data_IF_523604872514
#
_entry.id   IF_523604872514
#
_cell.length_a   1.000
_cell.length_b   1.000
_cell.length_c   1.000
_cell.angle_alpha   90.00
_cell.angle_beta   90.00
_cell.angle_gamma   90.00
#
_symmetry.space_group_name_H-M   'P 1'
#
loop_
_entity.id
_entity.type
_entity.pdbx_description
1 polymer ?
#
# COMPACT_ATOMS: atom_id res chain seq x y z
N UNK A 1 -1.85 25.21 21.56
CA UNK A 1 -2.17 25.18 20.59
C UNK A 1 -3.31 23.82 20.45
N UNK A 2 -3.82 23.77 20.16
CA UNK A 2 -4.88 22.40 19.91
C UNK A 2 -3.85 21.31 19.49
N UNK A 3 -4.69 19.97 19.69
CA UNK A 3 -4.09 18.90 19.39
C UNK A 3 -3.84 18.66 18.05
N UNK A 4 -5.02 19.32 17.33
CA UNK A 4 -5.89 19.68 15.41
C UNK A 4 -4.43 20.17 14.99
N UNK A 5 -4.43 21.10 15.51
CA UNK A 5 -3.29 22.23 14.99
C UNK A 5 -1.61 21.51 15.09
N UNK A 6 -1.27 20.79 16.10
CA UNK A 6 -0.28 19.88 16.15
C UNK A 6 0.03 18.67 15.43
N UNK A 7 -1.66 18.27 14.63
CA UNK A 7 -1.42 17.09 14.12
C UNK A 7 -0.89 17.74 12.85
N UNK A 8 -1.94 19.04 12.43
CA UNK A 8 -1.88 19.47 10.60
C UNK A 8 -0.75 20.03 10.72
N UNK A 9 0.35 20.75 11.89
CA UNK A 9 1.67 21.09 11.60
C UNK A 9 2.35 19.88 11.43
N UNK A 10 2.46 18.46 11.97
CA UNK A 10 3.21 17.62 12.18
C UNK A 10 3.06 17.11 10.09
N UNK A 11 1.83 17.05 9.59
CA UNK A 11 1.57 16.42 8.23
C UNK A 11 2.53 17.33 7.67
N UNK A 12 2.33 18.54 7.76
CA UNK A 12 3.20 19.59 6.62
C UNK A 12 4.48 19.42 6.97
N UNK A 13 5.30 19.41 7.88
CA UNK A 13 6.36 18.94 8.44
C UNK A 13 7.13 17.47 7.69
N UNK A 14 6.27 16.49 7.68
CA UNK A 14 6.33 15.35 7.33
C UNK A 14 6.59 15.63 5.80
N UNK A 15 5.54 16.05 5.20
CA UNK A 15 5.53 16.55 3.49
C UNK A 15 6.89 17.17 3.42
N UNK A 16 7.11 18.29 3.78
CA UNK A 16 8.76 18.97 3.66
C UNK A 16 9.62 17.82 3.62
N UNK A 17 9.28 16.47 4.56
CA UNK A 17 10.24 15.67 5.13
C UNK A 17 10.72 15.06 4.29
N UNK A 18 9.39 14.14 3.83
CA UNK A 18 9.67 12.87 2.63
C UNK A 18 10.16 13.47 0.95
N UNK A 19 9.98 14.44 0.80
CA UNK A 19 10.67 15.16 -0.43
C UNK A 19 11.38 15.62 -0.46
N UNK A 20 12.37 15.54 0.57
CA UNK A 20 14.08 15.90 0.53
C UNK A 20 14.76 14.89 -0.32
N UNK A 21 14.78 14.44 -0.89
CA UNK A 21 15.52 13.11 -1.68
C UNK A 21 14.93 11.84 -1.59
N UNK A 22 15.40 11.22 -2.56
CA UNK A 22 15.24 9.39 -2.53
C UNK A 22 15.20 8.60 -1.42
N UNK A 23 15.89 8.62 -0.78
CA UNK A 23 16.29 7.83 0.98
C UNK A 23 14.74 8.07 1.95
N UNK A 24 14.76 9.38 1.70
CA UNK A 24 13.11 9.67 2.42
C UNK A 24 12.02 8.85 2.00
N UNK A 25 11.92 9.46 1.00
CA UNK A 25 10.73 8.79 0.37
C UNK A 25 10.72 7.41 0.04
N UNK A 26 11.38 6.91 -0.32
CA UNK A 26 11.63 5.68 0.06
C UNK A 26 11.11 4.74 1.23
N UNK A 27 11.90 5.65 2.15
CA UNK A 27 11.14 5.31 3.54
C UNK A 27 9.65 5.33 3.70
N UNK A 28 8.98 6.23 2.75
CA UNK A 28 7.52 6.47 2.81
C UNK A 28 6.58 5.27 2.04
N UNK A 29 7.65 5.44 1.39
CA UNK A 29 6.94 4.01 0.35
C UNK A 29 7.01 2.87 0.43
N UNK A 30 8.02 2.77 1.86
CA UNK A 30 7.48 1.01 2.87
C UNK A 30 6.74 1.21 3.61
N UNK A 31 6.69 2.48 4.29
CA UNK A 31 4.79 2.46 4.78
C UNK A 31 3.43 2.73 4.28
N UNK A 32 3.84 2.98 3.05
CA UNK A 32 2.60 3.01 2.04
C UNK A 32 2.39 1.67 1.95
N UNK A 33 3.52 0.94 1.57
CA UNK A 33 3.03 -0.39 1.04
C UNK A 33 2.38 -1.35 1.76
N UNK A 34 2.86 -1.36 3.27
CA UNK A 34 1.81 -1.89 3.94
C UNK A 34 0.94 -1.22 4.25
N UNK A 35 0.56 -0.17 4.44
CA UNK A 35 -1.07 0.57 4.54
C UNK A 35 -1.61 1.05 3.05
N UNK A 36 -1.68 0.26 2.00
CA UNK A 36 -1.88 0.59 0.45
C UNK A 36 -3.83 1.01 0.86
N UNK A 37 -4.31 0.66 1.74
CA UNK A 37 -5.88 0.90 2.36
C UNK A 37 -5.94 2.48 2.73
N UNK A 38 -4.93 3.04 3.19
CA UNK A 38 -4.98 4.49 3.51
C UNK A 38 -4.87 5.30 3.02
N UNK A 39 -5.73 6.38 2.77
CA UNK A 39 -5.40 7.23 1.44
C UNK A 39 -4.13 8.33 2.26
N UNK A 40 -3.21 8.83 1.50
CA UNK A 40 -1.90 9.42 1.16
C UNK A 40 -1.84 10.05 2.62
N UNK A 41 -2.74 11.07 2.97
CA UNK A 41 -2.78 12.27 4.10
C UNK A 41 -2.35 11.38 5.54
N UNK A 42 -3.38 10.41 5.33
CA UNK A 42 -3.32 9.11 7.02
C UNK A 42 -2.23 8.05 6.46
N UNK A 43 -1.53 7.84 5.24
CA UNK A 43 -0.66 7.44 5.34
C UNK A 43 0.75 8.03 5.84
N UNK A 44 0.73 9.41 4.98
CA UNK A 44 1.62 10.29 5.75
C UNK A 44 1.99 10.50 7.41
N UNK A 45 0.67 10.21 7.61
CA UNK A 45 0.49 11.15 9.30
C UNK A 45 0.87 9.41 10.59
N UNK A 46 0.54 8.66 9.76
CA UNK A 46 0.82 6.97 10.59
C UNK A 46 2.54 6.89 10.42
N UNK A 47 2.79 7.18 9.07
CA UNK A 47 4.40 7.41 8.91
C UNK A 47 5.38 8.44 9.85
N UNK A 48 4.45 9.18 10.11
CA UNK A 48 4.99 10.50 10.67
C UNK A 48 5.13 10.05 12.47
N UNK A 49 4.07 9.43 12.65
CA UNK A 49 4.07 9.18 14.00
C UNK A 49 4.43 7.17 14.54
N UNK A 50 4.13 6.70 13.43
CA UNK A 50 4.51 4.51 13.62
C UNK A 50 5.04 4.90 12.60
N UNK A 51 6.40 4.83 12.12
CA UNK A 51 6.94 4.19 10.95
C UNK A 51 7.17 2.96 10.60
N UNK A 52 7.23 2.51 11.72
CA UNK A 52 6.96 0.70 12.01
C UNK A 52 5.62 -0.17 11.75
N UNK A 53 4.56 0.77 11.48
CA UNK A 53 3.04 0.37 11.58
C UNK A 53 3.30 -0.61 10.26
N UNK A 54 2.31 -1.53 10.54
CA UNK A 54 2.18 -2.59 9.64
C UNK A 54 0.88 -2.90 9.33
N UNK A 55 -0.49 -2.89 10.06
CA UNK A 55 -1.82 -2.59 9.83
C UNK A 55 -2.60 -2.36 11.40
N UNK A 56 -3.33 -0.78 10.48
CA UNK A 56 -3.88 0.04 11.44
C UNK A 56 -5.39 -0.21 11.58
N UNK A 57 -5.71 0.03 12.17
CA UNK A 57 -7.42 0.19 12.46
C UNK A 57 -7.66 0.87 13.47
N UNK A 58 -9.19 1.49 13.33
CA UNK A 58 -9.77 1.67 14.48
C UNK A 58 -9.86 1.27 15.77
N UNK A 59 -10.82 1.60 16.82
CA UNK A 59 -11.23 1.00 18.26
C UNK A 59 -11.97 0.45 17.55
N UNK A 60 -13.25 1.09 17.05
CA UNK A 60 -14.11 -0.06 16.86
C UNK A 60 -14.11 -1.29 15.72
N UNK A 61 -13.13 -1.18 15.04
CA UNK A 61 -12.77 -2.55 14.25
C UNK A 61 -12.37 -3.14 14.93
N UNK A 62 -11.06 -3.03 15.67
CA UNK A 62 -10.17 -4.31 16.19
C UNK A 62 -11.11 -4.69 17.38
N UNK A 63 -12.33 -3.90 18.46
CA UNK A 63 -13.05 -4.37 19.06
C UNK A 63 -14.38 -5.45 18.39
N UNK A 64 -15.04 -4.66 17.85
CA UNK A 64 -16.25 -5.43 17.46
C UNK A 64 -16.08 -6.20 16.14
N UNK A 65 -15.22 -5.73 15.15
CA UNK A 65 -14.90 -6.66 13.64
C UNK A 65 -14.23 -8.06 14.47
N UNK A 66 -12.77 -7.28 14.74
CA UNK A 66 -11.80 -8.59 14.94
C UNK A 66 -11.58 -9.31 16.11
N UNK A 67 -12.29 -9.07 17.26
CA UNK A 67 -12.74 -9.17 18.75
C UNK A 67 -10.69 -9.07 19.33
N UNK A 68 -10.14 -8.37 19.08
CA UNK A 68 -9.44 -7.50 19.67
C UNK A 68 -9.05 -6.46 20.45
N UNK A 69 -8.73 -6.71 21.65
CA UNK A 69 -8.61 -5.34 22.95
C UNK A 69 -7.20 -4.61 22.70
N UNK A 70 -7.21 -3.54 22.82
CA UNK A 70 -6.49 -2.57 22.93
C UNK A 70 -5.53 -2.70 23.88
N UNK A 71 -4.29 -2.56 23.90
CA UNK A 71 -3.18 -2.76 25.17
C UNK A 71 -3.04 -1.88 26.26
N UNK A 72 -3.11 -1.90 27.31
CA UNK A 72 -2.97 -1.30 28.32
C UNK A 72 -1.94 -0.28 28.05
N UNK A 73 -2.03 1.14 27.85
CA UNK A 73 -1.16 2.38 27.59
C UNK A 73 -0.70 2.54 26.35
N UNK A 74 -1.35 1.54 25.06
CA UNK A 74 -1.19 1.41 24.08
C UNK A 74 -1.61 3.18 23.65
N UNK A 75 -0.90 3.81 22.14
CA UNK A 75 -1.15 5.35 21.88
C UNK A 75 -1.65 4.84 20.81
N UNK A 76 -3.08 5.85 20.49
CA UNK A 76 -3.19 5.72 19.16
C UNK A 76 -2.32 7.08 18.46
N UNK A 77 -2.43 6.33 16.76
CA UNK A 77 -2.20 7.56 16.04
C UNK A 77 -3.27 8.18 16.01
N UNK A 78 -2.85 9.40 15.89
CA UNK A 78 -3.88 10.44 15.22
C UNK A 78 -4.07 11.22 14.05
N UNK A 79 -5.25 10.92 13.34
CA UNK A 79 -5.37 11.18 11.66
C UNK A 79 -6.29 11.75 11.70
N UNK A 80 -6.41 13.03 10.89
CA UNK A 80 -7.26 14.41 10.69
C UNK A 80 -8.23 13.82 10.26
N UNK A 81 -9.72 14.13 10.59
CA UNK A 81 -10.93 13.54 10.10
C UNK A 81 -11.92 14.59 9.17
N UNK A 82 -11.16 13.95 8.36
CA UNK A 82 -11.98 14.76 7.31
C UNK A 82 -13.07 15.17 6.80
N UNK A 83 -14.39 13.99 6.81
CA UNK A 83 -15.74 13.77 6.64
C UNK A 83 -16.47 14.71 7.83
N UNK A 84 -15.82 15.33 8.78
CA UNK A 84 -16.19 16.32 9.88
C UNK A 84 -16.02 17.28 9.41
N UNK A 85 -17.49 18.19 9.61
CA UNK A 85 -17.26 20.16 9.47
C UNK A 85 -16.96 20.42 10.40
N UNK A 86 -16.20 20.25 11.06
CA UNK A 86 -15.46 20.90 12.62
C UNK A 86 -14.47 20.11 12.45
N UNK A 87 -13.04 20.81 12.93
CA UNK A 87 -11.53 20.48 12.87
C UNK A 87 -11.14 18.90 13.49
N UNK A 88 -11.45 17.67 13.40
CA UNK A 88 -11.46 16.87 14.36
C UNK A 88 -10.31 16.19 14.29
N UNK A 89 -9.88 15.04 15.42
CA UNK A 89 -9.70 14.00 15.18
C UNK A 89 -9.61 12.50 14.94
N UNK A 90 -9.82 11.15 14.15
CA UNK A 90 -9.89 10.33 14.91
C UNK A 90 -8.28 9.36 15.27
N UNK A 91 -8.64 8.29 15.63
CA UNK A 91 -7.13 7.80 15.80
C UNK A 91 -7.78 6.07 15.76
N UNK A 92 -6.19 5.81 15.01
CA UNK A 92 -5.65 4.10 14.70
C UNK A 92 -5.43 3.65 15.37
N UNK A 93 -4.97 2.35 15.47
CA UNK A 93 -4.50 1.23 16.43
C UNK A 93 -3.73 0.48 15.55
N UNK A 94 -2.39 0.33 15.73
CA UNK A 94 -1.29 -0.98 15.04
C UNK A 94 -1.68 -2.19 15.66
N UNK A 95 -1.30 -3.25 14.35
CA UNK A 95 -1.48 -4.52 15.16
C UNK A 95 -1.08 -4.92 16.14
N UNK A 96 0.53 -4.14 16.55
CA UNK A 96 0.64 -4.60 17.20
C UNK A 96 0.74 -4.09 18.71
N UNK A 97 -0.18 -3.16 18.76
CA UNK A 97 -0.85 -2.77 20.10
C UNK A 97 -2.29 -3.10 20.55
N UNK A 98 -2.53 -4.89 19.88
CA UNK A 98 -3.84 -5.29 20.39
C UNK A 98 -3.77 -6.59 20.90
N UNK A 99 -4.35 -7.10 21.48
CA UNK A 99 -4.53 -8.79 21.70
C UNK A 99 -5.72 -9.34 21.46
N UNK A 100 -5.51 -10.54 21.29
CA UNK A 100 -6.87 -11.01 20.87
C UNK A 100 -7.52 -11.65 22.07
N UNK A 101 -9.04 -11.64 21.83
CA UNK A 101 -9.60 -12.73 23.26
C UNK A 101 -9.71 -13.73 22.61
N UNK A 102 -9.55 -14.36 23.80
CA UNK A 102 -8.81 -16.07 23.86
C UNK A 102 -9.82 -17.26 23.24
N UNK A 103 -10.77 -16.89 22.59
CA UNK A 103 -11.55 -17.80 21.57
C UNK A 103 -11.88 -17.69 20.91
N UNK A 104 -12.27 -16.04 20.62
CA UNK A 104 -12.99 -15.20 19.24
C UNK A 104 -12.31 -14.15 18.66
N UNK A 105 -10.56 -13.52 18.96
CA UNK A 105 -10.18 -12.67 18.39
C UNK A 105 -9.71 -13.61 17.07
N UNK A 106 -9.48 -12.85 15.90
CA UNK A 106 -9.28 -12.99 14.60
C UNK A 106 -7.96 -12.25 14.63
N UNK A 107 -7.34 -12.77 13.51
CA UNK A 107 -6.18 -12.18 13.10
C UNK A 107 -6.59 -11.25 11.57
N UNK A 108 -5.88 -9.84 11.75
CA UNK A 108 -5.91 -9.52 10.83
C UNK A 108 -5.35 -10.07 8.82
N UNK A 109 -5.88 -10.22 8.08
CA UNK A 109 -5.59 -10.83 6.91
C UNK A 109 -4.28 -9.82 6.12
N UNK A 110 -2.74 -9.77 6.83
CA UNK A 110 -1.89 -9.48 5.70
C UNK A 110 -1.17 -10.84 5.21
N UNK A 111 -1.67 -10.79 3.42
CA UNK A 111 -1.04 -11.08 3.00
C UNK A 111 0.06 -11.37 2.46
N UNK A 112 1.44 -12.60 2.38
CA UNK A 112 2.54 -12.71 2.03
C UNK A 112 2.26 -13.27 0.99
N UNK A 113 2.90 -12.98 -0.23
CA UNK A 113 3.55 -13.30 -1.63
C UNK A 113 4.42 -14.67 -1.36
N UNK A 114 3.69 -15.80 -1.66
CA UNK A 114 4.82 -17.08 -2.14
C UNK A 114 5.24 -17.37 -3.10
N UNK A 115 6.15 -18.53 -4.03
CA UNK A 115 6.37 -18.85 -4.79
C UNK A 115 5.31 -19.32 -5.57
N UNK A 116 4.78 -20.18 -5.31
CA UNK A 116 3.35 -21.02 -5.77
C UNK A 116 2.74 -19.91 -6.00
N UNK A 117 1.93 -18.67 -5.55
CA UNK A 117 1.33 -18.02 -6.14
C UNK A 117 1.43 -16.92 -7.30
N UNK A 118 3.03 -16.52 -7.60
CA UNK A 118 3.42 -16.16 -8.32
C UNK A 118 2.41 -16.32 -10.10
N UNK A 119 2.75 -17.11 -10.23
CA UNK A 119 1.92 -17.19 -11.92
C UNK A 119 0.21 -16.82 -11.56
N UNK A 120 -0.11 -17.39 -10.54
CA UNK A 120 -1.41 -17.08 -10.53
C UNK A 120 -1.88 -15.65 -10.00
N UNK A 121 -1.30 -14.81 -9.76
CA UNK A 121 -0.98 -13.41 -9.48
C UNK A 121 -0.98 -12.43 -10.50
N UNK A 122 0.19 -13.05 -11.67
CA UNK A 122 0.63 -12.72 -12.89
C UNK A 122 -0.37 -12.97 -13.99
N UNK A 123 -1.38 -13.80 -14.06
CA UNK A 123 -2.37 -14.23 -14.63
C UNK A 123 -3.94 -13.33 -14.50
N UNK A 124 -4.15 -13.51 -12.88
CA UNK A 124 -4.90 -12.16 -13.05
C UNK A 124 -4.86 -10.60 -13.02
N UNK A 125 -3.37 -10.38 -12.96
CA UNK A 125 -3.17 -8.97 -13.40
C UNK A 125 -3.32 -8.49 -14.76
N UNK A 126 -2.56 -9.60 -15.45
CA UNK A 126 -2.60 -9.51 -17.08
C UNK A 126 -3.56 -9.52 -17.21
N UNK A 127 -4.78 -10.04 -16.94
CA UNK A 127 -6.27 -10.39 -17.50
C UNK A 127 -7.05 -9.10 -17.68
N UNK A 128 -6.63 -8.45 -16.62
CA UNK A 128 -6.70 -6.78 -16.20
C UNK A 128 -6.12 -5.40 -16.96
N UNK A 129 -4.76 -5.68 -16.82
CA UNK A 129 -4.15 -4.57 -17.73
C UNK A 129 -3.24 -4.88 -18.63
N UNK A 130 -3.70 -6.26 -19.06
CA UNK A 130 -2.99 -6.51 -20.43
C UNK A 130 -1.47 -7.34 -20.27
N UNK A 131 -1.04 -8.23 -21.17
CA UNK A 131 -0.06 -9.49 -21.02
C UNK A 131 1.26 -8.82 -20.85
N UNK A 132 2.34 -9.66 -20.52
CA UNK A 132 3.64 -9.04 -20.28
C UNK A 132 4.27 -9.98 -20.94
N UNK A 133 5.71 -9.83 -20.90
CA UNK A 133 6.46 -10.68 -22.00
C UNK A 133 7.02 -12.02 -21.14
N UNK A 134 6.56 -12.34 -21.22
CA UNK A 134 6.28 -14.20 -20.50
C UNK A 134 7.95 -14.62 -20.73
N UNK A 135 9.07 -14.08 -21.02
CA UNK A 135 10.70 -14.38 -21.04
C UNK A 135 11.31 -13.87 -19.57
N UNK A 136 10.51 -12.98 -19.21
CA UNK A 136 10.91 -11.98 -18.46
C UNK A 136 10.64 -12.58 -16.53
N UNK A 137 11.25 -12.07 -15.35
CA UNK A 137 10.99 -12.99 -14.29
C UNK A 137 9.49 -12.07 -13.95
N UNK A 138 9.03 -12.84 -12.32
CA UNK A 138 8.07 -12.45 -12.17
C UNK A 138 8.21 -10.56 -12.21
N UNK A 139 8.97 -10.34 -11.45
CA UNK A 139 9.88 -9.08 -10.73
C UNK A 139 9.58 -7.81 -12.16
N UNK A 140 9.89 -8.06 -13.09
CA UNK A 140 9.79 -7.12 -14.19
C UNK A 140 8.67 -7.29 -14.54
N UNK A 141 7.93 -8.10 -14.92
CA UNK A 141 6.63 -8.51 -15.21
C UNK A 141 5.40 -7.75 -14.55
N UNK A 142 5.75 -7.47 -13.02
CA UNK A 142 5.13 -6.63 -12.40
C UNK A 142 5.49 -5.16 -12.45
N UNK A 143 6.74 -5.05 -12.60
CA UNK A 143 7.31 -3.47 -12.99
C UNK A 143 5.84 -3.12 -14.01
N UNK A 144 6.57 -3.83 -15.69
CA UNK A 144 5.36 -3.54 -16.58
C UNK A 144 4.15 -3.13 -16.54
N UNK A 145 3.35 -4.01 -15.52
CA UNK A 145 2.00 -3.82 -15.49
C UNK A 145 2.02 -2.27 -14.34
N UNK A 146 2.68 -2.37 -13.73
CA UNK A 146 3.19 -1.15 -12.65
C UNK A 146 3.54 0.64 -13.38
N UNK A 147 4.05 0.37 -14.34
CA UNK A 147 4.36 1.34 -15.42
C UNK A 147 2.97 1.64 -16.40
N UNK A 148 2.66 0.42 -16.90
CA UNK A 148 1.36 0.94 -17.64
C UNK A 148 0.11 1.28 -16.48
N UNK A 149 -0.01 1.11 -15.45
CA UNK A 149 -0.63 1.24 -14.96
C UNK A 149 -0.90 2.81 -14.44
N UNK A 150 0.53 2.99 -14.14
CA UNK A 150 0.68 4.87 -13.93
C UNK A 150 1.01 5.75 -15.11
N UNK A 151 1.25 5.01 -16.98
CA UNK A 151 0.71 5.87 -18.01
C UNK A 151 -0.48 6.21 -18.38
N UNK A 152 -1.20 5.08 -17.80
CA UNK A 152 -2.95 5.34 -18.18
C UNK A 152 -3.79 6.31 -17.71
N UNK A 153 -2.95 6.59 -16.18
CA UNK A 153 -3.78 7.36 -15.95
C UNK A 153 -3.00 9.11 -15.29
N UNK A 154 -1.70 9.00 -15.28
CA UNK A 154 -1.08 10.45 -15.31
C UNK A 154 -1.80 11.57 -15.78
N UNK A 155 -2.23 11.34 -17.59
CA UNK A 155 -2.96 12.35 -17.81
C UNK A 155 -3.71 13.01 -17.34
N UNK A 156 -4.81 12.27 -16.04
CA UNK A 156 -5.80 12.61 -15.34
C UNK A 156 -5.59 13.81 -14.16
N UNK A 157 -4.20 13.59 -13.68
CA UNK A 157 -3.92 14.00 -12.39
C UNK A 157 -2.69 15.12 -13.01
N UNK A 158 -2.15 15.20 -13.99
CA UNK A 158 -1.16 15.96 -14.55
C UNK A 158 -1.55 17.68 -14.60
N UNK A 159 -2.79 17.70 -14.93
CA UNK A 159 -3.42 19.22 -14.19
C UNK A 159 -3.67 19.74 -13.45
N UNK A 160 -4.14 19.11 -12.33
CA UNK A 160 -3.84 19.31 -11.12
C UNK A 160 -2.51 19.77 -10.87
N UNK A 161 -1.66 18.78 -10.93
CA UNK A 161 -0.13 19.32 -10.49
C UNK A 161 0.37 20.39 -11.05
N UNK A 162 0.17 20.55 -12.24
CA UNK A 162 0.13 22.36 -12.81
C UNK A 162 -0.43 23.25 -11.83
N UNK A 163 -1.67 23.10 -11.87
CA UNK A 163 -2.38 24.25 -11.09
C UNK A 163 -2.02 24.04 -9.78
N UNK A 164 -1.63 23.39 -8.86
CA UNK A 164 -0.93 23.39 -7.82
C UNK A 164 0.54 23.71 -7.52
N UNK A 165 1.45 24.02 -8.32
CA UNK A 165 2.62 24.24 -8.42
C UNK A 165 3.04 25.09 -7.91
N UNK A 166 2.58 26.22 -7.41
CA UNK A 166 2.69 27.51 -6.97
C UNK A 166 3.01 27.64 -5.41
N UNK A 167 4.67 27.93 -5.19
CA UNK A 167 5.44 27.86 -4.54
C UNK A 167 6.20 26.53 -4.45
N UNK A 168 6.16 25.50 -5.21
CA UNK A 168 6.59 24.51 -5.04
C UNK A 168 8.18 24.86 -6.21
N UNK A 169 8.84 23.67 -6.36
CA UNK A 169 10.34 24.11 -7.31
C UNK A 169 9.54 23.81 -9.07
N UNK A 170 8.27 23.15 -9.09
CA UNK A 170 7.71 22.91 -10.03
C UNK A 170 7.37 24.45 -10.88
N UNK A 171 6.83 25.23 -9.96
CA UNK A 171 6.51 26.84 -10.56
C UNK A 171 7.07 27.02 -11.58
N UNK A 172 8.01 27.14 -11.97
CA UNK A 172 9.05 27.79 -12.87
C UNK A 172 8.66 27.32 -14.22
N UNK A 173 8.45 26.20 -14.05
CA UNK A 173 8.55 24.98 -15.01
C UNK A 173 7.15 25.55 -16.32
N UNK A 174 7.54 24.83 -17.13
CA UNK A 174 6.12 24.47 -18.61
C UNK A 174 5.66 23.39 -17.98
N UNK A 175 4.21 23.28 -18.56
CA UNK A 175 3.45 22.09 -18.27
C UNK A 175 4.33 20.78 -18.66
N UNK A 176 4.80 20.55 -20.11
CA UNK A 176 5.45 19.67 -20.45
C UNK A 176 6.55 19.19 -19.51
N UNK A 177 7.55 20.29 -19.06
CA UNK A 177 7.98 19.69 -18.34
C UNK A 177 7.29 19.05 -16.82
N UNK A 178 6.50 19.62 -16.34
CA UNK A 178 6.00 19.52 -15.33
C UNK A 178 5.40 18.06 -15.15
N UNK A 179 4.67 17.80 -16.63
CA UNK A 179 4.77 16.41 -16.86
C UNK A 179 4.98 15.15 -17.17
N UNK A 180 6.07 15.61 -17.57
CA UNK A 180 7.67 14.23 -17.48
C UNK A 180 7.98 14.12 -15.97
N UNK A 181 7.95 15.05 -15.08
CA UNK A 181 8.75 15.08 -13.61
C UNK A 181 7.32 14.24 -12.77
N UNK A 182 6.30 14.51 -13.15
CA UNK A 182 4.86 14.02 -12.45
C UNK A 182 5.08 12.22 -12.92
N UNK A 183 4.82 12.27 -14.27
CA UNK A 183 4.76 10.88 -14.71
C UNK A 183 6.27 9.86 -14.59
N UNK A 184 7.10 10.59 -14.30
CA UNK A 184 8.60 9.80 -13.85
C UNK A 184 8.25 9.57 -12.62
N UNK A 185 7.73 10.39 -11.44
CA UNK A 185 7.70 10.12 -10.15
C UNK A 185 6.75 9.05 -9.49
N UNK A 186 4.79 9.07 -10.34
CA UNK A 186 4.03 8.52 -10.55
C UNK A 186 4.46 6.50 -10.86
N UNK A 187 5.31 6.62 -11.92
CA UNK A 187 5.80 5.24 -12.60
C UNK A 187 6.79 4.96 -11.45
N UNK A 188 7.84 5.65 -10.89
CA UNK A 188 8.82 4.62 -10.21
C UNK A 188 8.24 4.70 -8.63
N UNK A 189 7.02 5.36 -8.13
CA UNK A 189 6.70 5.30 -7.09
C UNK A 189 5.45 4.22 -7.17
N UNK A 190 4.39 4.19 -7.69
CA UNK A 190 3.59 3.01 -8.12
C UNK A 190 4.44 1.45 -8.08
N UNK A 191 5.12 1.28 -9.10
CA UNK A 191 6.01 0.42 -8.76
C UNK A 191 7.02 -0.12 -8.17
N UNK A 192 7.74 0.86 -7.38
CA UNK A 192 8.28 0.76 -5.88
C UNK A 192 7.41 -0.23 -5.08
N UNK A 193 6.32 0.78 -4.82
CA UNK A 193 4.97 0.41 -3.82
C UNK A 193 4.94 -0.90 -3.96
N UNK A 194 4.33 -1.31 -5.09
CA UNK A 194 3.29 -2.60 -5.31
C UNK A 194 4.65 -3.69 -5.59
N UNK A 195 6.20 -3.66 -5.83
CA UNK A 195 6.94 -4.08 -5.86
C UNK A 195 7.31 -4.97 -4.46
N UNK A 196 7.77 -3.73 -3.30
CA UNK A 196 7.71 -3.79 -2.09
C UNK A 196 6.88 -4.48 -1.60
N UNK A 197 5.37 -5.08 -1.34
CA UNK A 197 4.37 -4.92 -1.27
C UNK A 197 4.34 -6.66 -1.37
N UNK A 198 4.78 -6.84 -2.67
CA UNK A 198 5.31 -8.70 -3.31
C UNK A 198 6.03 -9.12 -2.58
N UNK A 199 6.79 -8.35 -1.91
CA UNK A 199 8.42 -8.69 -0.99
C UNK A 199 9.79 -9.15 -2.00
N UNK A 200 9.66 -8.31 -3.41
CA UNK A 200 10.55 -8.43 -4.49
C UNK A 200 11.63 -7.68 -3.67
N UNK A 201 12.87 -8.18 -4.19
CA UNK A 201 14.10 -7.74 -4.31
C UNK A 201 14.39 -6.39 -4.99
N UNK A 202 14.19 -5.19 -3.87
CA UNK A 202 14.13 -3.46 -4.55
C UNK A 202 15.82 -3.15 -5.51
N UNK A 203 16.62 -4.42 -4.79
CA UNK A 203 18.37 -4.06 -5.36
C UNK A 203 18.25 -4.49 -6.93
N UNK A 204 17.76 -4.75 -7.78
CA UNK A 204 17.55 -5.06 -9.39
C UNK A 204 16.94 -4.50 -9.69
N UNK A 205 16.37 -3.00 -9.39
CA UNK A 205 15.80 -1.82 -9.89
C UNK A 205 16.15 -0.69 -8.99
N UNK A 206 17.81 -1.00 -8.50
CA UNK A 206 18.15 0.46 -8.26
C UNK A 206 18.24 1.34 -9.15
N UNK A 207 18.74 1.46 -10.03
CA UNK A 207 18.59 2.16 -11.30
C UNK A 207 17.52 2.82 -12.05
N UNK A 208 16.48 1.88 -11.89
CA UNK A 208 15.06 2.45 -12.48
C UNK A 208 14.63 3.23 -11.59
N UNK A 209 14.47 3.07 -10.77
CA UNK A 209 13.80 3.64 -9.03
C UNK A 209 15.09 5.01 -8.54
N UNK A 210 15.28 6.15 -9.16
CA UNK A 210 16.23 6.54 -8.82
C UNK A 210 15.48 7.82 -7.58
N UNK A 211 14.55 8.25 -8.36
CA UNK A 211 13.23 9.20 -7.78
C UNK A 211 14.17 10.71 -7.56
N UNK A 212 14.74 11.32 -9.18
CA UNK A 212 15.52 12.15 -8.78
C UNK A 212 14.40 13.62 -8.40
N UNK A 213 13.49 13.52 -9.11
CA UNK A 213 12.54 14.75 -9.27
C UNK A 213 11.49 14.91 -7.48
N UNK A 214 11.97 14.06 -7.06
CA UNK A 214 10.90 14.27 -5.80
C UNK A 214 10.66 15.03 -5.49
N UNK A 215 12.32 15.82 -4.70
CA UNK A 215 12.62 17.48 -4.34
C UNK A 215 11.60 18.69 -4.86
N UNK A 216 11.44 18.64 -5.92
CA UNK A 216 10.10 19.80 -6.66
C UNK A 216 9.37 19.30 -6.29
N UNK A 217 8.42 18.19 -5.71
CA UNK A 217 7.10 18.44 -5.29
C UNK A 217 7.47 18.79 -3.87
N UNK A 218 7.85 19.72 -3.42
CA UNK A 218 8.36 20.48 -1.81
C UNK A 218 7.58 21.28 -1.20
N UNK A 219 5.95 21.01 -1.85
CA UNK A 219 4.80 21.77 -0.79
C UNK A 219 4.21 20.72 -0.79
N UNK A 220 2.96 20.78 0.47
CA UNK A 220 1.68 19.74 0.61
C UNK A 220 0.95 19.44 -0.46
N UNK A 221 0.92 20.31 -1.20
CA UNK A 221 0.05 20.98 -2.41
C UNK A 221 0.63 19.69 -3.14
N UNK A 222 1.30 20.07 -4.23
CA UNK A 222 2.20 19.05 -5.42
C UNK A 222 2.38 17.88 -4.51
N UNK A 223 2.85 17.54 -3.06
CA UNK A 223 3.16 16.26 -2.62
C UNK A 223 1.88 15.39 -2.48
N UNK A 224 0.56 16.35 -2.06
CA UNK A 224 -0.71 15.44 -2.00
C UNK A 224 -1.41 15.20 -3.39
N UNK A 225 -0.90 16.02 -4.60
CA UNK A 225 -1.78 15.18 -5.57
C UNK A 225 -0.80 14.01 -6.05
N UNK A 226 0.28 14.06 -5.94
CA UNK A 226 1.28 12.77 -6.35
C UNK A 226 1.34 11.63 -5.34
N UNK A 227 0.90 12.16 -3.87
CA UNK A 227 0.50 10.71 -3.16
C UNK A 227 -0.56 10.39 -3.47
N UNK A 228 -1.79 11.08 -3.22
CA UNK A 228 -3.21 10.51 -3.51
C UNK A 228 -3.09 9.66 -4.73
N UNK A 229 -2.80 10.02 -5.89
CA UNK A 229 -2.48 9.59 -7.08
C UNK A 229 -1.64 8.08 -7.17
N UNK A 230 -0.83 8.02 -6.38
CA UNK A 230 -0.07 6.52 -6.12
C UNK A 230 -0.98 5.76 -5.47
N UNK A 231 -1.26 6.53 -4.42
CA UNK A 231 -2.37 5.50 -3.62
C UNK A 231 -3.32 5.27 -4.45
N UNK A 232 -4.51 5.39 -4.53
CA UNK A 232 -5.40 5.35 -5.70
C UNK A 232 -5.09 4.26 -7.09
N UNK A 233 -3.70 4.44 -7.31
CA UNK A 233 -3.55 3.45 -8.44
C UNK A 233 -2.99 1.90 -8.02
N UNK A 234 -2.31 2.11 -6.43
CA UNK A 234 -1.95 0.69 -6.40
C UNK A 234 -2.81 -0.31 -5.07
N UNK A 235 -3.96 0.70 -4.29
CA UNK A 235 -4.84 0.62 -3.26
C UNK A 235 -5.56 -1.13 -3.97
N UNK A 236 -6.25 -0.55 -5.23
CA UNK A 236 -6.88 -1.83 -6.18
C UNK A 236 -6.47 -3.07 -6.73
N UNK A 237 -4.83 -2.47 -7.27
CA UNK A 237 -3.95 -3.77 -7.17
C UNK A 237 -3.48 -4.81 -6.30
N UNK A 238 -3.20 -4.22 -5.36
CA UNK A 238 -2.72 -4.43 -3.97
C UNK A 238 -3.68 -5.13 -3.46
N UNK A 239 -5.46 -4.54 -3.38
CA UNK A 239 -6.42 -5.74 -2.77
C UNK A 239 -6.54 -6.81 -3.76
N UNK A 240 -6.15 -6.63 -5.39
CA UNK A 240 -6.63 -7.62 -6.21
C UNK A 240 -5.54 -9.04 -6.17
N UNK A 241 -4.41 -8.42 -5.95
CA UNK A 241 -3.24 -9.73 -5.08
C UNK A 241 -3.61 -10.13 -4.18
N UNK A 242 -4.38 -9.54 -2.70
CA UNK A 242 -4.32 -9.99 -1.77
C UNK A 242 -5.51 -11.34 -1.60
N UNK A 243 -6.43 -10.80 -2.96
CA UNK A 243 -7.97 -11.48 -2.77
C UNK A 243 -7.04 -13.11 -3.89
N UNK A 244 -6.70 -12.68 -4.64
CA UNK A 244 -5.99 -13.91 -5.62
C UNK A 244 -5.00 -14.93 -4.63
N UNK A 245 -3.97 -14.66 -3.93
CA UNK A 245 -3.36 -15.28 -2.93
C UNK A 245 -4.84 -16.04 -2.19
N UNK A 246 -5.06 -14.89 -1.42
CA UNK A 246 -6.62 -15.80 -0.41
C UNK A 246 -7.50 -16.64 -1.02
N UNK A 247 -8.05 -16.64 -2.79
CA UNK A 247 -8.92 -17.77 -2.99
C UNK A 247 -7.74 -18.96 -3.23
N UNK A 248 -6.42 -19.40 -3.51
CA UNK A 248 -5.68 -19.97 -4.27
C UNK A 248 -5.35 -20.61 -2.70
N UNK A 249 -4.90 -20.18 -1.64
CA UNK A 249 -4.69 -21.08 -0.54
C UNK A 249 -6.24 -21.73 -0.01
N UNK A 250 -7.38 -21.11 -0.16
CA UNK A 250 -8.75 -21.94 0.23
C UNK A 250 -9.00 -23.09 -0.64
N UNK A 251 -8.54 -22.60 -1.48
CA UNK A 251 -8.72 -24.03 -2.86
C UNK A 251 -7.47 -24.92 -2.58
N UNK A 252 -6.67 -24.74 -2.34
CA UNK A 252 -5.73 -25.72 -1.35
C UNK A 252 -6.00 -26.30 -0.08
N UNK A 253 -6.22 -25.86 0.19
CA UNK A 253 -6.75 -26.17 1.72
C UNK A 253 -8.37 -27.45 1.64
N UNK A 254 -9.21 -27.20 0.62
CA UNK A 254 -10.34 -27.67 0.27
C UNK A 254 -9.76 -28.80 -0.20
N UNK A 255 -9.00 -29.01 -1.82
CA UNK A 255 -8.51 -30.22 -1.92
C UNK A 255 -7.34 -30.98 -1.12
N UNK A 256 -7.14 -30.57 -0.27
CA UNK A 256 -6.06 -31.59 0.86
C UNK A 256 -7.36 -31.87 2.56
N UNK A 257 -8.27 -31.69 1.93
CA UNK A 257 -9.56 -32.02 2.91
C UNK A 257 -9.76 -33.31 2.22
N UNK A 258 -10.29 -32.86 0.87
CA UNK A 258 -10.89 -33.67 -0.26
C UNK A 258 -9.88 -35.35 -0.47
N UNK A 259 -8.52 -35.33 -0.49
CA UNK A 259 -7.69 -36.63 -0.21
C UNK A 259 -7.61 -36.94 0.74
N UNK A 260 -7.89 -36.28 1.79
CA UNK A 260 -7.10 -36.92 3.06
C UNK A 260 -8.52 -37.38 3.40
N UNK A 261 -9.88 -36.86 2.95
CA UNK A 261 -10.88 -38.18 3.47
C UNK A 261 -11.22 -39.33 2.93
N UNK A 262 -10.56 -39.67 1.36
CA UNK A 262 -10.85 -40.66 0.60
C UNK A 262 -9.98 -41.47 1.17
N UNK A 263 -8.56 -41.34 1.40
CA UNK A 263 -7.52 -42.09 1.90
C UNK A 263 -7.76 -42.92 3.41
N UNK A 264 -8.16 -41.95 4.17
CA UNK A 264 -9.43 -42.52 5.41
C UNK A 264 -10.29 -43.37 5.00
N UNK A 265 -11.39 -43.53 3.73
CA UNK A 265 -12.27 -43.93 3.37
C UNK A 265 -11.34 -45.72 2.48
N UNK A 266 -10.96 -45.35 1.80
CA UNK A 266 -9.78 -46.61 1.21
C UNK A 266 -9.37 -47.51 2.01
N UNK A 267 -8.42 -46.96 3.43
CA UNK A 267 -8.50 -47.69 4.40
C UNK A 267 -8.82 -48.69 5.43
N UNK A 268 -10.43 -47.69 5.73
CA UNK A 268 -11.47 -48.86 5.90
C UNK A 268 -12.32 -49.85 5.35
N UNK A 269 -11.73 -49.47 4.45
CA UNK A 269 -12.29 -50.29 3.24
C UNK A 269 -11.62 -52.45 3.28
N UNK A 270 -10.25 -51.77 3.48
CA UNK A 270 -9.20 -52.60 3.00
C UNK A 270 -9.17 -53.44 4.67
N UNK A 271 -9.70 -53.20 5.80
CA UNK A 271 -9.28 -53.85 7.24
C UNK A 271 -10.27 -54.30 7.33
N UNK A 272 -11.33 -55.17 6.63
CA UNK A 272 -12.22 -56.36 6.64
C UNK A 272 -12.03 -57.18 5.88
N UNK A 273 -10.56 -57.77 5.80
CA UNK A 273 -10.53 -59.47 5.02
C UNK A 273 -9.74 -60.27 6.96
#
# INVERSE_FOLDING_TARGET
MTKYVKISVLARETAKKVCRGREQWIRYLDVASRLYKYPFEDQLLIYAQRPDATACASLEMWNERMFCWINRGAKGIALIDGESERPKLRYVFDVSDVHKARRIGKDPFIWHLREEHKEVVLAELEHIYGSTNDALPFENRIYEIAERIAEDFYEEAVDEVIEEAANSFLEDLDGDAVAVRFREMLVQSVSYTILKRCGCDMTEFADDLTFDYIHEFNTLRTLSVLGSTISELCEPVLIRIGRTIARYDRALLQNRRYIGNHNHTERAVTGHE
#
